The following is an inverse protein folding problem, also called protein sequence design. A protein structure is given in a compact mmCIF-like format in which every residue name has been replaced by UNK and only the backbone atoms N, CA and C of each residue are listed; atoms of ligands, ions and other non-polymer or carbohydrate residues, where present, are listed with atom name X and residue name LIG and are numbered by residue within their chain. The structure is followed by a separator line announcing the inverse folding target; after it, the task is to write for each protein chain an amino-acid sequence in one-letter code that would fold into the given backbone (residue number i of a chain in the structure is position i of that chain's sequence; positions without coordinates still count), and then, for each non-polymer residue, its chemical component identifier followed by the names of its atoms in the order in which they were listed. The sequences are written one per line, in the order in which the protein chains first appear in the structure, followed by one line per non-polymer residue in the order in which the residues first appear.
data_IF_428998859780
#
_entry.id   IF_428998859780
#
_cell.length_a   1.000
_cell.length_b   1.000
_cell.length_c   1.000
_cell.angle_alpha   90.00
_cell.angle_beta   90.00
_cell.angle_gamma   90.00
#
_symmetry.space_group_name_H-M   'P 1'
#
loop_
_entity.id
_entity.type
_entity.pdbx_description
1 polymer ?
#
# COMPACT_ATOMS: atom_id res chain seq x y z
N UNK A 1 24.48 9.24 18.49
CA UNK A 1 23.20 8.99 18.34
C UNK A 1 22.78 10.04 17.23
N UNK A 2 22.05 9.90 16.31
CA UNK A 2 21.73 10.72 15.44
C UNK A 2 20.14 10.22 15.34
N UNK A 3 19.01 10.91 15.43
CA UNK A 3 17.81 10.51 15.53
C UNK A 3 16.93 11.49 14.20
N UNK A 4 16.30 10.90 13.32
CA UNK A 4 15.72 11.59 12.47
C UNK A 4 13.76 10.89 12.61
N UNK A 5 13.07 11.45 12.11
CA UNK A 5 11.33 11.17 12.02
C UNK A 5 11.10 11.20 10.79
N UNK A 6 10.26 10.36 10.42
CA UNK A 6 9.42 10.72 8.61
C UNK A 6 7.71 10.54 9.00
N UNK A 7 7.25 11.03 8.40
CA UNK A 7 5.90 10.51 8.10
C UNK A 7 5.65 9.13 7.50
N UNK A 8 4.48 8.62 7.95
CA UNK A 8 3.87 7.22 7.45
C UNK A 8 2.37 7.69 7.52
N UNK A 9 2.20 6.77 5.80
CA UNK A 9 0.66 6.85 5.68
C UNK A 9 0.02 5.43 6.40
N UNK A 10 -0.91 5.36 7.29
CA UNK A 10 -1.46 4.63 7.74
C UNK A 10 -3.11 4.11 6.79
N UNK A 11 -2.89 3.23 6.28
CA UNK A 11 -4.47 2.44 5.33
C UNK A 11 -4.79 1.32 6.45
N UNK A 12 -6.15 1.49 6.71
CA UNK A 12 -6.98 0.40 7.15
C UNK A 12 -7.97 -0.12 6.55
N UNK A 13 -7.82 -1.50 6.19
CA UNK A 13 -8.57 -2.15 4.94
C UNK A 13 -9.29 -2.81 5.54
N UNK A 14 -11.15 -2.52 5.49
CA UNK A 14 -11.93 -3.81 6.40
C UNK A 14 -12.88 -4.10 5.39
N UNK A 15 -14.01 -4.95 6.04
CA UNK A 15 -14.75 -5.77 4.86
C UNK A 15 -14.38 -6.43 3.37
N UNK A 16 -12.95 -7.03 3.72
CA UNK A 16 -12.28 -7.73 2.53
C UNK A 16 -12.99 -9.15 2.88
N UNK A 17 -13.12 -10.10 2.23
CA UNK A 17 -14.22 -11.26 2.48
C UNK A 17 -12.63 -12.30 3.05
N UNK A 18 -13.34 -13.10 3.83
CA UNK A 18 -11.88 -13.97 4.40
C UNK A 18 -10.64 -13.34 4.90
N UNK A 19 -10.68 -11.91 5.40
CA UNK A 19 -9.45 -11.61 6.01
C UNK A 19 -10.04 -10.63 7.21
N UNK A 20 -9.16 -10.35 8.24
CA UNK A 20 -9.27 -9.80 9.49
C UNK A 20 -8.87 -8.40 8.55
N UNK A 21 -9.08 -7.16 9.63
CA UNK A 21 -8.62 -6.12 9.02
C UNK A 21 -6.87 -5.43 8.94
N UNK A 22 -6.95 -5.46 7.29
CA UNK A 22 -5.78 -5.38 6.67
C UNK A 22 -4.74 -4.08 7.43
N UNK A 23 -4.31 -3.88 8.03
CA UNK A 23 -3.49 -2.77 8.48
C UNK A 23 -2.31 -2.62 7.25
N UNK A 24 -2.29 -1.02 6.44
CA UNK A 24 -0.92 -1.09 5.41
C UNK A 24 -0.37 0.48 6.11
N UNK A 25 0.97 0.49 6.16
CA UNK A 25 1.76 1.33 6.39
C UNK A 25 2.70 1.63 5.46
N UNK A 26 2.93 3.14 4.67
CA UNK A 26 3.53 3.53 3.92
C UNK A 26 4.31 4.41 3.94
N UNK A 27 6.09 4.46 3.67
CA UNK A 27 6.80 5.24 3.77
C UNK A 27 7.58 5.31 2.91
N UNK A 28 7.24 6.87 2.13
CA UNK A 28 7.72 7.07 1.10
C UNK A 28 8.99 7.66 1.26
N UNK A 29 10.01 7.72 1.45
CA UNK A 29 11.41 8.41 1.99
C UNK A 29 11.81 9.43 1.03
N UNK A 30 11.14 9.46 -0.53
CA UNK A 30 11.96 10.45 -1.49
C UNK A 30 12.67 9.57 -2.08
N UNK A 31 13.35 10.59 -3.20
CA UNK A 31 14.49 9.69 -3.80
C UNK A 31 14.32 8.70 -4.79
N UNK A 32 13.17 8.29 -4.65
CA UNK A 32 12.30 6.57 -5.04
C UNK A 32 12.91 5.85 -4.46
N UNK A 33 12.47 6.12 -2.89
CA UNK A 33 12.78 4.51 -2.25
C UNK A 33 11.72 4.55 -1.17
N UNK A 34 11.04 3.54 -0.60
CA UNK A 34 10.22 3.48 0.63
C UNK A 34 10.01 1.82 0.72
N UNK A 35 9.72 2.04 2.09
CA UNK A 35 9.17 0.80 2.54
C UNK A 35 7.49 0.41 2.76
N UNK A 36 6.82 -0.88 2.63
CA UNK A 36 5.68 -1.13 2.83
C UNK A 36 5.53 -1.88 3.84
N UNK A 37 4.83 -1.94 5.21
CA UNK A 37 4.53 -2.88 5.93
C UNK A 37 3.01 -2.99 5.53
N UNK A 38 2.89 -4.49 5.69
CA UNK A 38 1.76 -4.94 5.99
C UNK A 38 1.05 -6.10 6.66
N UNK A 39 -0.04 -5.84 7.60
CA UNK A 39 -0.53 -6.66 8.78
C UNK A 39 -1.52 -6.78 8.93
N UNK A 40 -1.62 -8.34 9.42
CA UNK A 40 -3.27 -8.78 9.05
C UNK A 40 -3.07 -10.03 10.67
N UNK A 41 -3.79 -10.23 11.08
CA UNK A 41 -3.98 -10.95 12.49
C UNK A 41 -3.04 -11.35 13.34
N UNK A 42 -2.02 -10.46 13.72
CA UNK A 42 -0.44 -10.56 14.76
C UNK A 42 0.61 -11.14 13.73
N UNK A 43 0.53 -11.28 12.47
CA UNK A 43 1.66 -11.47 10.72
C UNK A 43 1.63 -10.20 10.72
N UNK A 44 2.71 -9.67 10.19
CA UNK A 44 3.03 -8.50 9.66
C UNK A 44 4.56 -8.98 8.65
N UNK A 45 4.32 -8.18 7.34
CA UNK A 45 5.23 -8.48 6.31
C UNK A 45 5.73 -7.09 5.77
N UNK A 46 7.13 -6.91 5.35
CA UNK A 46 7.52 -5.99 5.39
C UNK A 46 8.72 -5.94 4.17
N UNK A 47 8.60 -5.05 3.39
CA UNK A 47 9.42 -4.68 2.00
C UNK A 47 10.20 -3.77 1.80
N UNK A 48 10.87 -3.39 1.55
CA UNK A 48 11.90 -2.16 1.19
C UNK A 48 12.44 -2.26 0.11
N UNK A 49 12.42 -0.92 -1.12
CA UNK A 49 13.23 -0.99 -2.28
C UNK A 49 13.92 0.46 -2.04
N UNK A 50 14.92 0.17 -2.46
CA UNK A 50 16.17 1.52 -2.46
C UNK A 50 15.95 2.40 -3.91
N UNK A 51 15.50 1.82 -4.86
CA UNK A 51 15.30 2.74 -6.34
C UNK A 51 14.26 2.02 -7.27
N UNK A 52 12.82 2.61 -6.97
CA UNK A 52 11.66 2.33 -7.67
C UNK A 52 11.55 3.19 -8.87
N UNK A 53 12.11 3.80 -9.20
CA UNK A 53 11.44 4.60 -10.14
C UNK A 53 10.87 6.06 -10.29
N UNK A 54 9.95 5.49 -9.23
CA UNK A 54 8.43 6.68 -9.22
C UNK A 54 8.23 6.24 -7.33
N UNK A 55 7.09 6.89 -7.09
CA UNK A 55 6.23 7.06 -5.89
C UNK A 55 6.20 5.57 -5.16
N UNK A 56 6.01 5.43 -4.35
CA UNK A 56 5.88 4.23 -3.48
C UNK A 56 4.59 3.56 -3.98
N UNK A 57 3.76 4.26 -3.70
CA UNK A 57 2.33 4.09 -4.24
C UNK A 57 2.56 3.64 -5.60
N UNK A 58 2.49 4.40 -6.33
CA UNK A 58 2.97 4.46 -7.95
C UNK A 58 3.27 2.83 -8.21
N UNK A 59 4.70 2.43 -7.83
CA UNK A 59 5.38 1.61 -7.56
C UNK A 59 4.67 0.23 -7.07
N UNK A 60 4.20 -0.10 -6.05
CA UNK A 60 3.30 -0.77 -6.02
C UNK A 60 2.11 -1.34 -6.75
N UNK A 61 1.11 0.16 -7.27
CA UNK A 61 0.13 -0.09 -8.19
C UNK A 61 0.98 -0.94 -9.45
N UNK A 62 2.24 -0.49 -10.01
CA UNK A 62 2.11 -0.88 -11.36
C UNK A 62 3.24 -2.82 -11.17
N UNK A 63 3.69 -2.85 -10.23
CA UNK A 63 4.47 -4.25 -9.66
C UNK A 63 3.81 -5.44 -10.06
N UNK A 64 4.24 -6.50 -10.35
CA UNK A 64 3.16 -7.93 -9.98
C UNK A 64 3.03 -8.30 -8.42
N UNK A 65 1.97 -9.15 -8.21
CA UNK A 65 1.62 -9.59 -6.87
C UNK A 65 2.78 -10.70 -6.57
N UNK A 66 3.65 -11.06 -7.43
CA UNK A 66 4.49 -12.47 -7.30
C UNK A 66 5.69 -11.73 -7.05
N UNK A 67 6.12 -10.74 -7.75
CA UNK A 67 7.69 -9.61 -7.10
C UNK A 67 6.93 -9.38 -5.93
N UNK A 68 6.39 -8.47 -5.61
CA UNK A 68 5.55 -8.26 -4.15
C UNK A 68 5.56 -9.12 -3.22
N UNK A 69 5.10 -10.51 -3.25
CA UNK A 69 5.32 -11.16 -2.93
C UNK A 69 6.64 -11.91 -2.37
N UNK A 70 7.18 -11.86 -3.36
CA UNK A 70 8.93 -12.36 -2.89
C UNK A 70 9.82 -11.87 -2.39
N UNK A 71 9.22 -10.23 -2.10
CA UNK A 71 9.98 -9.19 -1.24
C UNK A 71 9.31 -9.38 0.17
N UNK A 72 8.08 -9.25 0.52
CA UNK A 72 7.11 -9.38 1.53
C UNK A 72 7.36 -11.07 2.27
N UNK A 73 7.27 -12.08 1.62
CA UNK A 73 8.03 -13.35 1.92
C UNK A 73 8.08 -14.31 0.87
N UNK A 74 9.66 -14.24 1.00
CA UNK A 74 10.42 -15.18 0.10
C UNK A 74 9.93 -16.53 -0.22
N UNK A 75 9.40 -17.30 1.15
CA UNK A 75 9.03 -18.62 1.46
C UNK A 75 7.78 -19.09 1.29
N UNK A 76 7.11 -17.90 0.73
CA UNK A 76 5.58 -18.26 0.00
C UNK A 76 5.28 -18.42 -1.63
N UNK A 77 5.36 -19.80 -1.87
CA UNK A 77 5.37 -20.31 -2.64
C UNK A 77 4.01 -20.46 -3.43
N UNK A 78 4.02 -20.29 -4.96
CA UNK A 78 2.43 -20.22 -5.63
C UNK A 78 1.54 -21.47 -5.31
N UNK A 79 1.43 -22.68 -4.92
CA UNK A 79 0.89 -23.09 -4.44
C UNK A 79 0.10 -23.49 -3.33
N UNK A 80 0.62 -22.57 -2.71
CA UNK A 80 0.35 -22.72 -1.12
C UNK A 80 -0.76 -21.84 -0.74
N UNK A 81 -2.16 -22.25 0.23
CA UNK A 81 -2.87 -21.48 0.40
C UNK A 81 -2.52 -19.66 1.22
N UNK A 82 -1.18 -19.95 1.85
CA UNK A 82 -0.93 -18.69 2.14
C UNK A 82 -0.15 -17.65 0.51
N UNK A 83 0.21 -18.09 0.11
CA UNK A 83 -0.11 -17.24 -1.11
C UNK A 83 -1.12 -17.32 -1.43
N UNK A 84 -1.90 -17.37 -1.43
CA UNK A 84 -3.07 -16.97 -2.08
C UNK A 84 -3.85 -15.93 -1.39
N UNK A 85 -3.55 -16.12 -0.12
CA UNK A 85 -4.12 -15.16 1.44
C UNK A 85 -3.23 -13.95 0.82
N UNK A 86 -1.67 -13.89 1.13
CA UNK A 86 -0.62 -12.50 0.34
C UNK A 86 -1.26 -12.27 -0.89
N UNK A 87 -1.50 -13.31 -1.59
CA UNK A 87 -2.10 -12.23 -3.09
C UNK A 87 -3.33 -11.73 -3.36
N UNK A 88 -4.40 -11.83 -2.32
CA UNK A 88 -5.61 -11.34 -1.50
C UNK A 88 -5.18 -10.20 -1.17
N UNK A 89 -4.60 -10.08 -0.18
CA UNK A 89 -3.84 -8.36 0.87
C UNK A 89 -3.29 -7.85 -0.33
N UNK A 90 -2.43 -8.46 -1.45
CA UNK A 90 -2.07 -7.19 -2.29
C UNK A 90 -2.81 -6.50 -2.91
N UNK A 91 -3.71 -7.55 -3.29
CA UNK A 91 -5.24 -6.71 -4.49
C UNK A 91 -6.33 -6.03 -3.41
N UNK A 92 -6.08 -6.45 -2.33
CA UNK A 92 -6.69 -5.31 -1.51
C UNK A 92 -5.84 -3.91 -1.23
N UNK A 93 -4.50 -4.13 -0.84
CA UNK A 93 -3.75 -2.58 -0.43
C UNK A 93 -4.06 -2.25 -2.42
N UNK A 94 -3.50 -2.46 -3.30
CA UNK A 94 -3.94 -1.93 -4.91
C UNK A 94 -5.25 -1.22 -5.09
N UNK A 95 -6.52 -1.73 -4.74
CA UNK A 95 -8.28 -1.17 -4.74
C UNK A 95 -7.90 -0.23 -3.89
N UNK A 96 -7.24 -0.22 -2.44
CA UNK A 96 -7.03 0.72 -1.98
C UNK A 96 -6.70 2.36 -2.44
N UNK A 97 -5.06 1.99 -2.52
CA UNK A 97 -4.08 2.48 -3.12
C UNK A 97 -5.11 3.34 -4.23
N UNK A 98 -5.38 3.15 -5.48
CA UNK A 98 -6.28 2.71 -6.64
C UNK A 98 -7.24 4.13 -5.67
N UNK A 99 -8.71 3.99 -5.07
CA UNK A 99 -9.59 4.60 -4.47
C UNK A 99 -8.89 6.17 -3.96
N UNK A 100 -8.13 6.17 -3.25
CA UNK A 100 -7.36 6.76 -3.05
C UNK A 100 -6.77 7.89 -3.47
N UNK A 101 -5.78 7.49 -4.63
CA UNK A 101 -5.24 8.15 -6.16
C UNK A 101 -6.44 9.02 -7.03
N UNK A 102 -8.01 7.87 -7.07
CA UNK A 102 -9.19 8.98 -7.21
C UNK A 102 -9.53 9.70 -7.33
N UNK A 103 -9.73 9.79 -5.45
CA UNK A 103 -10.12 10.65 -4.60
C UNK A 103 -9.04 12.00 -4.95
N UNK A 104 -8.28 12.03 -5.24
CA UNK A 104 -7.51 13.15 -5.24
C UNK A 104 -7.70 14.12 -6.63
N UNK A 105 -8.42 13.40 -7.00
CA UNK A 105 -9.21 14.21 -8.71
C UNK A 105 -10.48 14.82 -9.03
N UNK A 106 -10.79 14.65 -7.74
CA UNK A 106 -12.68 15.13 -7.69
C UNK A 106 -12.50 16.90 -7.73
N UNK A 107 -12.88 17.40 -8.21
CA UNK A 107 -12.63 18.78 -8.40
C UNK A 107 -13.84 19.70 -7.05
N UNK A 108 -13.03 20.15 -6.15
CA UNK A 108 -13.61 20.86 -5.06
C UNK A 108 -15.39 21.55 -5.82
N UNK A 109 -16.25 21.64 -5.55
CA UNK A 109 -17.27 22.05 -5.89
C UNK A 109 -17.17 23.61 -6.00
N UNK A 110 -17.39 24.53 -6.67
CA UNK A 110 -17.14 25.51 -7.30
C UNK A 110 -18.35 26.42 -6.07
N UNK A 111 -18.14 26.73 -5.05
CA UNK A 111 -18.71 27.64 -4.23
C UNK A 111 -19.05 29.05 -5.17
N UNK A 112 -20.07 29.18 -6.32
CA UNK A 112 -20.11 30.40 -6.67
C UNK A 112 -20.79 31.38 -5.40
N UNK A 113 -20.23 31.68 -4.80
CA UNK A 113 -20.69 33.61 -4.11
C UNK A 113 -20.58 34.42 -5.35
N UNK A 114 -21.66 35.24 -5.37
CA UNK A 114 -22.22 36.32 -5.67
C UNK A 114 -22.62 36.64 -7.15
N UNK A 115 -23.59 37.24 -7.18
CA UNK A 115 -23.95 38.05 -8.65
C UNK A 115 -24.90 38.55 -8.35
N UNK A 116 -25.46 38.98 -7.92
CA UNK A 116 -27.07 39.99 -7.76
C UNK A 116 -28.53 39.50 -7.92
#
# INVERSE_FOLDING_TARGET
MHIETSDVIKIQITDVPRHDPIHVYLEDYGNKAGRITIAEYGESWTAFWSSMGCSLSDFILKADNGYLTGYLDHSLKTKIQKYKRMDSRLNAVKEALRRLHAHTVEPQPQSNTAGQ
#
